data_IF_070731475298
#
_entry.id   IF_070731475298
#
_cell.length_a   1.000
_cell.length_b   1.000
_cell.length_c   1.000
_cell.angle_alpha   90.00
_cell.angle_beta   90.00
_cell.angle_gamma   90.00
#
_symmetry.space_group_name_H-M   'P 1'
#
loop_
_entity.id
_entity.type
_entity.pdbx_description
1 polymer ?
#
# COMPACT_ATOMS: atom_id res chain seq x y z
N UNK A 1 14.44 2.59 -16.78
CA UNK A 1 12.80 2.18 -16.98
C UNK A 1 11.75 2.75 -15.96
N UNK A 2 10.95 3.39 -16.16
CA UNK A 2 9.71 3.73 -15.09
C UNK A 2 9.63 2.64 -14.11
N UNK A 3 10.09 3.33 -12.94
CA UNK A 3 9.83 2.54 -11.24
C UNK A 3 8.24 2.80 -11.16
N UNK A 4 7.28 1.52 -11.50
CA UNK A 4 5.61 1.71 -11.26
C UNK A 4 5.81 0.91 -9.66
N UNK A 5 4.97 1.58 -9.07
CA UNK A 5 4.43 1.57 -7.38
C UNK A 5 3.45 1.11 -8.25
N UNK A 6 3.56 -0.31 -7.16
CA UNK A 6 1.63 -0.99 -6.64
C UNK A 6 1.56 -0.58 -5.24
N UNK A 7 0.07 -0.28 -5.05
CA UNK A 7 -0.80 0.01 -3.93
C UNK A 7 -1.36 -1.25 -3.42
N UNK A 8 -0.42 -1.63 -2.44
CA UNK A 8 -0.36 -2.95 -2.02
C UNK A 8 -1.86 -2.83 -0.64
N UNK A 9 -1.67 -1.31 -0.33
CA UNK A 9 -2.76 -1.25 1.12
C UNK A 9 -2.47 0.19 1.36
N UNK A 10 -3.49 0.51 2.80
CA UNK A 10 -3.51 1.88 3.58
C UNK A 10 -3.72 1.11 5.18
N UNK A 11 -2.98 2.35 5.66
CA UNK A 11 -2.98 1.93 7.36
C UNK A 11 -3.08 3.05 7.90
N UNK A 12 -3.84 3.81 9.19
CA UNK A 12 -3.95 5.17 9.73
C UNK A 12 -2.79 4.51 10.53
N UNK A 13 -1.65 5.55 11.06
CA UNK A 13 -1.26 5.12 12.56
C UNK A 13 -1.43 5.53 13.60
N UNK A 14 -1.20 4.83 14.36
CA UNK A 14 -1.96 5.13 15.71
C UNK A 14 -1.40 6.27 16.56
N UNK A 15 -1.81 6.47 17.58
CA UNK A 15 -1.13 7.21 18.81
C UNK A 15 -0.11 6.95 19.70
N UNK A 16 0.84 5.69 19.25
CA UNK A 16 1.83 5.12 19.32
C UNK A 16 3.03 5.06 18.54
N UNK A 17 2.42 6.04 17.24
CA UNK A 17 3.39 5.85 15.88
C UNK A 17 3.53 4.86 14.95
N UNK A 18 2.62 3.42 15.68
CA UNK A 18 2.58 2.56 15.29
C UNK A 18 1.75 2.19 13.89
N UNK A 19 2.30 1.51 13.01
CA UNK A 19 1.44 1.34 11.72
C UNK A 19 1.22 -0.20 11.42
N UNK A 20 -0.29 -0.36 11.57
CA UNK A 20 -0.30 -2.24 11.20
C UNK A 20 -0.01 -2.21 9.53
N UNK A 21 0.35 -3.82 10.07
CA UNK A 21 0.88 -4.39 8.90
C UNK A 21 -0.36 -4.46 7.93
N UNK A 22 -0.29 -4.36 6.46
CA UNK A 22 -1.61 -4.92 5.31
C UNK A 22 -0.86 -6.97 5.53
N UNK A 23 -2.04 -7.79 5.84
CA UNK A 23 -1.66 -9.02 5.68
C UNK A 23 -1.35 -9.27 4.29
N UNK A 24 -2.11 -8.46 3.45
CA UNK A 24 -0.97 -8.77 2.16
C UNK A 24 0.55 -8.57 1.89
N UNK A 25 0.59 -7.72 2.29
CA UNK A 25 2.09 -7.36 2.74
C UNK A 25 2.72 -8.10 3.67
N UNK A 26 2.06 -8.59 4.52
CA UNK A 26 2.53 -10.12 5.71
C UNK A 26 2.74 -11.92 4.72
N UNK A 27 2.04 -11.70 3.79
CA UNK A 27 1.87 -12.94 2.78
C UNK A 27 2.88 -12.44 1.93
N UNK A 28 2.62 -11.47 1.64
CA UNK A 28 4.28 -11.57 0.15
C UNK A 28 5.57 -11.73 0.79
N UNK A 29 5.73 -11.04 2.13
CA UNK A 29 6.90 -11.05 2.88
C UNK A 29 7.15 -12.37 3.67
N UNK A 30 5.94 -12.80 3.62
CA UNK A 30 5.82 -14.34 4.15
C UNK A 30 6.29 -14.15 5.63
N UNK A 31 5.17 -13.12 6.94
CA UNK A 31 6.01 -12.90 8.25
C UNK A 31 5.14 -13.82 8.92
N UNK A 32 6.07 -14.79 9.77
CA UNK A 32 5.89 -14.76 10.95
C UNK A 32 5.60 -14.62 12.35
N UNK A 33 4.36 -14.19 12.61
CA UNK A 33 3.59 -13.01 14.05
C UNK A 33 4.84 -13.68 15.34
N UNK A 34 5.70 -12.79 16.09
CA UNK A 34 7.02 -12.82 16.82
C UNK A 34 7.65 -13.65 16.42
N UNK A 35 7.62 -13.74 15.30
CA UNK A 35 9.53 -14.39 14.87
C UNK A 35 10.24 -13.32 14.05
N UNK A 36 9.53 -12.80 13.39
CA UNK A 36 9.94 -11.83 12.25
C UNK A 36 10.64 -10.72 12.29
N UNK A 37 11.55 -9.80 12.10
CA UNK A 37 11.60 -8.97 12.26
C UNK A 37 11.86 -8.51 11.12
N UNK A 38 11.21 -6.92 10.88
CA UNK A 38 11.04 -5.97 9.76
C UNK A 38 11.59 -4.69 9.62
N UNK A 39 12.49 -4.15 8.96
CA UNK A 39 13.22 -2.76 8.97
C UNK A 39 12.55 -1.92 7.73
N UNK A 40 12.85 -1.13 7.95
CA UNK A 40 12.87 0.15 7.99
C UNK A 40 13.60 1.44 7.55
N UNK A 41 13.87 1.37 5.53
CA UNK A 41 14.29 1.59 5.09
C UNK A 41 14.36 3.28 4.29
N UNK A 42 15.01 4.47 4.44
CA UNK A 42 14.83 5.06 2.66
C UNK A 42 15.74 5.46 2.09
N UNK A 43 15.25 5.14 1.05
CA UNK A 43 15.99 5.65 -0.82
C UNK A 43 15.15 6.08 -1.77
N UNK A 44 15.86 7.12 -2.04
CA UNK A 44 14.99 8.15 -3.41
C UNK A 44 13.88 8.79 -2.84
N UNK A 45 14.18 9.13 -1.73
CA UNK A 45 12.87 9.76 -1.08
C UNK A 45 11.21 9.01 -0.65
N UNK A 46 11.74 7.81 -0.77
CA UNK A 46 10.59 6.31 -0.17
C UNK A 46 10.92 5.51 0.51
N UNK A 47 9.74 5.67 1.59
CA UNK A 47 10.06 4.55 2.68
C UNK A 47 10.09 3.30 2.01
N UNK A 48 11.00 2.40 2.45
CA UNK A 48 10.83 0.69 2.21
C UNK A 48 10.67 0.22 3.14
N UNK A 49 10.05 -1.00 3.28
CA UNK A 49 9.98 -1.77 4.46
C UNK A 49 10.49 -3.21 4.31
N UNK A 50 11.58 -3.88 4.75
CA UNK A 50 11.69 -4.92 4.37
C UNK A 50 11.77 -5.61 5.39
N UNK A 51 11.55 -7.50 4.80
CA UNK A 51 12.10 -8.31 6.18
C UNK A 51 13.45 -8.30 6.07
N UNK A 52 14.03 -9.15 7.50
CA UNK A 52 15.22 -9.53 7.94
C UNK A 52 15.45 -10.89 7.33
N UNK A 53 16.03 -11.42 6.60
CA UNK A 53 16.31 -12.62 6.11
C UNK A 53 17.06 -13.09 6.45
N UNK A 54 17.40 -14.29 6.78
CA UNK A 54 18.49 -15.36 7.13
C UNK A 54 19.55 -16.23 6.20
N UNK A 55 20.68 -15.86 6.45
CA UNK A 55 21.91 -16.33 5.06
C UNK A 55 22.11 -17.97 5.16
N UNK A 56 22.13 -18.73 4.59
CA UNK A 56 22.58 -20.00 4.05
C UNK A 56 23.65 -20.34 3.56
N UNK A 57 24.64 -20.43 4.33
CA UNK A 57 26.25 -21.09 3.41
C UNK A 57 26.58 -19.62 3.14
N UNK A 58 26.24 -18.02 3.39
CA UNK A 58 26.40 -16.84 2.88
C UNK A 58 26.06 -16.62 1.54
N UNK A 59 24.82 -17.38 1.29
CA UNK A 59 23.48 -17.13 0.75
C UNK A 59 21.99 -16.82 0.87
N UNK A 60 21.62 -15.61 0.83
CA UNK A 60 20.21 -15.43 0.97
C UNK A 60 19.38 -15.37 -0.28
N UNK A 61 18.58 -17.06 0.08
CA UNK A 61 17.33 -17.45 -0.86
C UNK A 61 16.03 -17.06 -0.05
N UNK A 62 16.17 -16.78 1.04
CA UNK A 62 15.34 -16.07 1.36
C UNK A 62 14.74 -14.76 0.90
N UNK A 63 15.40 -13.53 0.48
CA UNK A 63 15.48 -12.53 0.34
C UNK A 63 15.16 -12.54 -1.59
N UNK A 64 15.61 -13.54 -2.21
CA UNK A 64 15.65 -14.40 -3.84
C UNK A 64 13.89 -14.64 -3.63
N UNK A 65 13.39 -15.43 -3.15
CA UNK A 65 12.04 -16.07 -3.10
C UNK A 65 11.01 -14.85 -2.57
N UNK A 66 11.21 -14.14 -2.09
CA UNK A 66 10.43 -12.55 -1.69
C UNK A 66 10.34 -11.51 -2.88
N UNK A 67 11.59 -11.71 -3.16
CA UNK A 67 12.13 -10.46 -4.46
C UNK A 67 11.02 -10.86 -5.54
N UNK A 68 11.21 -12.33 -5.73
CA UNK A 68 10.58 -13.17 -6.91
C UNK A 68 8.84 -12.69 -6.79
N UNK A 69 8.34 -13.39 -5.59
CA UNK A 69 6.88 -12.72 -5.68
C UNK A 69 6.76 -11.28 -5.68
N UNK A 70 7.48 -10.57 -5.14
CA UNK A 70 6.90 -9.15 -5.28
C UNK A 70 6.76 -8.64 -6.70
N UNK A 71 7.82 -9.05 -7.52
CA UNK A 71 7.80 -8.90 -8.93
C UNK A 71 6.52 -9.62 -9.37
N UNK A 72 6.26 -10.73 -9.32
CA UNK A 72 5.16 -11.22 -10.06
C UNK A 72 3.87 -10.67 -9.01
N UNK A 73 4.00 -10.38 -7.91
CA UNK A 73 2.67 -9.27 -7.78
C UNK A 73 2.48 -7.89 -7.94
N UNK A 74 3.50 -7.11 -8.58
CA UNK A 74 3.69 -6.45 -9.40
C UNK A 74 3.22 -6.18 -10.97
N UNK A 75 3.65 -7.50 -11.56
CA UNK A 75 3.16 -7.67 -12.67
C UNK A 75 2.12 -8.37 -12.73
N UNK A 76 1.25 -8.56 -12.42
CA UNK A 76 -0.04 -9.07 -12.02
C UNK A 76 -0.92 -7.54 -11.13
N UNK A 77 -0.33 -7.00 -11.08
CA UNK A 77 -1.16 -5.59 -10.54
C UNK A 77 -1.31 -4.34 -11.17
N UNK A 78 0.37 -4.57 -12.23
CA UNK A 78 0.47 -3.31 -13.16
C UNK A 78 -0.37 -2.75 -14.18
N UNK A 79 -1.25 -3.65 -14.59
CA UNK A 79 -2.65 -2.99 -15.30
C UNK A 79 -4.06 -3.20 -14.79
N UNK A 80 -3.50 -3.15 -13.01
CA UNK A 80 -5.16 -2.39 -12.15
C UNK A 80 -5.08 -1.22 -11.65
N UNK A 81 -3.72 -0.04 -12.20
CA UNK A 81 -4.09 1.31 -12.35
C UNK A 81 -4.88 1.62 -13.50
N UNK A 82 -6.10 0.68 -13.54
CA UNK A 82 -7.28 1.44 -14.77
C UNK A 82 -7.74 2.46 -14.33
N UNK A 83 -7.52 3.22 -13.55
CA UNK A 83 -7.77 4.90 -13.24
C UNK A 83 -7.01 5.63 -14.03
N UNK A 84 -5.84 4.82 -15.05
CA UNK A 84 -5.23 6.00 -15.95
C UNK A 84 -5.97 5.60 -17.59
N UNK A 85 -7.27 4.77 -17.53
CA UNK A 85 -7.54 3.94 -18.74
C UNK A 85 -8.79 4.87 -18.72
N UNK A 86 -9.28 5.31 -17.75
CA UNK A 86 -10.67 6.30 -18.03
C UNK A 86 -10.90 7.20 -18.76
N UNK A 87 -11.34 7.49 -19.82
CA UNK A 87 -11.56 9.07 -20.61
C UNK A 87 -11.57 10.37 -19.48
N UNK A 88 -10.92 11.03 -20.08
CA UNK A 88 -11.27 12.51 -18.86
C UNK A 88 -12.65 12.96 -18.55
N UNK A 89 -13.67 12.83 -19.55
CA UNK A 89 -15.26 12.84 -19.01
C UNK A 89 -15.73 12.01 -17.93
N UNK A 90 -14.98 10.64 -17.63
CA UNK A 90 -15.41 9.37 -17.48
C UNK A 90 -14.80 9.81 -15.77
N UNK A 91 -13.41 10.14 -15.88
CA UNK A 91 -12.83 10.35 -14.48
C UNK A 91 -13.51 11.76 -13.97
N UNK A 92 -14.02 12.58 -15.14
CA UNK A 92 -14.80 13.77 -14.26
C UNK A 92 -15.76 13.75 -13.48
N UNK A 93 -16.36 12.87 -14.37
CA UNK A 93 -17.93 12.27 -13.46
C UNK A 93 -17.96 11.77 -12.32
N UNK A 94 -16.91 10.59 -11.83
CA UNK A 94 -16.57 10.11 -10.89
C UNK A 94 -16.30 11.57 -10.07
N UNK A 95 -15.30 12.00 -10.03
CA UNK A 95 -14.92 12.96 -8.85
C UNK A 95 -16.24 13.85 -8.42
N UNK A 96 -16.76 14.42 -9.09
CA UNK A 96 -18.00 15.62 -9.01
C UNK A 96 -19.15 14.52 -8.48
N UNK A 97 -18.87 13.03 -8.37
CA UNK A 97 -20.04 12.13 -7.34
C UNK A 97 -19.51 12.06 -6.20
N UNK A 98 -18.48 11.55 -6.11
CA UNK A 98 -17.73 11.73 -4.80
C UNK A 98 -17.67 13.20 -4.24
N UNK A 99 -17.36 14.06 -4.48
CA UNK A 99 -17.30 15.56 -4.00
C UNK A 99 -18.73 15.81 -3.58
N UNK A 100 -19.67 15.37 -4.53
CA UNK A 100 -21.23 16.07 -3.85
C UNK A 100 -21.28 14.90 -2.47
N UNK A 101 -21.19 13.72 -2.49
CA UNK A 101 -20.81 12.85 -1.36
C UNK A 101 -20.33 13.53 -0.46
N UNK A 102 -18.79 13.95 -0.14
CA UNK A 102 -18.63 14.45 0.57
C UNK A 102 -19.30 15.64 1.16
N UNK A 103 -19.09 16.40 0.21
CA UNK A 103 -20.39 17.58 0.38
C UNK A 103 -21.62 17.30 1.81
N UNK A 104 -22.45 16.54 1.23
CA UNK A 104 -23.68 15.71 2.11
C UNK A 104 -23.23 15.50 3.49
N UNK A 105 -22.17 14.64 3.24
CA UNK A 105 -21.29 14.07 4.89
C UNK A 105 -21.08 15.33 5.54
N UNK A 106 -20.28 16.50 4.85
CA UNK A 106 -19.92 17.56 6.00
C UNK A 106 -21.60 18.28 6.45
N UNK A 107 -22.44 18.09 5.10
CA UNK A 107 -23.31 19.00 5.71
C UNK A 107 -24.38 18.29 6.65
N UNK A 108 -24.54 17.09 6.62
CA UNK A 108 -24.83 16.00 7.93
C UNK A 108 -24.46 16.37 9.53
N UNK A 109 -23.26 16.53 8.84
CA UNK A 109 -21.91 16.75 10.24
C UNK A 109 -22.13 17.78 10.57
N UNK A 110 -22.63 18.99 9.99
CA UNK A 110 -23.05 20.07 10.48
C UNK A 110 -23.89 20.18 11.45
N UNK A 111 -25.20 19.61 10.75
CA UNK A 111 -26.59 19.51 11.18
C UNK A 111 -26.66 18.75 12.82
N UNK A 112 -25.71 17.57 12.92
CA UNK A 112 -25.69 16.77 13.96
C UNK A 112 -25.04 17.50 14.74
N UNK A 113 -23.82 18.57 14.40
CA UNK A 113 -23.31 19.18 15.69
C UNK A 113 -24.24 20.55 16.45
N UNK A 114 -25.04 20.55 15.58
CA UNK A 114 -25.99 22.01 16.10
C UNK A 114 -25.37 23.03 15.66
N UNK A 115 -24.48 23.80 14.70
CA UNK A 115 -24.35 24.75 13.96
C UNK A 115 -25.14 24.91 12.84
#
# INVERSE_FOLDING_TARGET
MMVTMVKVGESKYDNYGRITCSIKIAELLELEKGEDVVEWHIIDGNVVLRKRTKTYQGFDLESQDIRQRLIEYEEEHLDEDADLNLDPEERLRIAREEYALERRKREEKKKEKGL
#
